data_IF_097007348769
#
_entry.id   IF_097007348769
#
_cell.length_a   1.000
_cell.length_b   1.000
_cell.length_c   1.000
_cell.angle_alpha   90.00
_cell.angle_beta   90.00
_cell.angle_gamma   90.00
#
_symmetry.space_group_name_H-M   'P 1'
#
loop_
_entity.id
_entity.type
_entity.pdbx_description
1 polymer ?
#
# COMPACT_ATOMS: atom_id res chain seq x y z
N UNK A 1 -16.98 -8.96 -14.71
CA UNK A 1 -17.05 -8.05 -14.25
C UNK A 1 -15.57 -7.58 -13.85
N UNK A 2 -15.21 -6.42 -13.64
CA UNK A 2 -13.77 -5.90 -13.89
C UNK A 2 -13.60 -6.12 -12.22
N UNK A 3 -12.14 -6.40 -12.02
CA UNK A 3 -11.38 -6.69 -10.92
C UNK A 3 -11.71 -4.98 -10.07
N UNK A 4 -12.14 -5.17 -8.60
CA UNK A 4 -12.06 -3.87 -8.07
C UNK A 4 -10.79 -3.21 -8.34
N UNK A 5 -9.51 -3.65 -8.17
CA UNK A 5 -8.44 -3.02 -8.65
C UNK A 5 -8.32 -2.17 -9.71
N UNK A 6 -9.05 -2.43 -10.97
CA UNK A 6 -9.40 -1.50 -11.71
C UNK A 6 -9.44 -0.03 -11.92
N UNK A 7 -10.02 0.36 -9.93
CA UNK A 7 -10.33 1.44 -10.10
C UNK A 7 -8.55 1.79 -9.37
N UNK A 8 -8.00 1.29 -9.09
CA UNK A 8 -6.86 1.36 -8.28
C UNK A 8 -5.27 1.93 -8.99
N UNK A 9 -6.22 2.85 -10.16
CA UNK A 9 -4.83 3.07 -11.13
C UNK A 9 -4.05 4.22 -10.61
N UNK A 10 -4.88 5.45 -9.66
CA UNK A 10 -4.35 6.24 -9.46
C UNK A 10 -2.81 5.82 -8.40
N UNK A 11 -3.02 4.62 -7.91
CA UNK A 11 -1.78 4.01 -7.08
C UNK A 11 -0.73 3.51 -7.98
N UNK A 12 -0.69 3.21 -9.06
CA UNK A 12 0.52 2.57 -10.12
C UNK A 12 1.32 3.67 -9.91
N UNK A 13 2.60 2.98 -10.40
CA UNK A 13 3.68 3.84 -10.52
C UNK A 13 3.86 4.81 -9.49
N UNK A 14 3.58 5.00 -8.39
CA UNK A 14 3.88 5.85 -7.11
C UNK A 14 5.07 5.89 -6.71
N UNK A 15 6.27 6.74 -6.45
CA UNK A 15 6.96 6.64 -6.12
C UNK A 15 7.40 7.33 -5.07
N UNK A 16 7.15 7.08 -3.78
CA UNK A 16 7.80 8.46 -1.71
C UNK A 16 9.02 8.00 -1.48
N UNK A 17 9.66 9.41 -1.34
CA UNK A 17 10.57 8.96 0.08
C UNK A 17 9.93 9.64 1.35
N UNK A 18 9.88 8.98 2.16
CA UNK A 18 9.28 8.78 3.44
C UNK A 18 10.60 8.93 4.42
N UNK A 19 10.67 10.44 5.29
CA UNK A 19 11.93 10.80 6.30
C UNK A 19 10.89 10.13 7.63
N UNK A 20 11.23 9.38 8.20
CA UNK A 20 10.96 9.08 9.34
C UNK A 20 12.10 8.90 10.70
N UNK A 21 12.20 9.69 11.26
CA UNK A 21 13.39 10.03 12.47
C UNK A 21 14.29 10.48 11.69
N UNK A 22 15.29 9.82 11.40
CA UNK A 22 16.85 10.09 11.31
C UNK A 22 16.96 8.62 9.94
N UNK A 23 15.59 8.31 9.49
CA UNK A 23 15.79 7.39 8.46
C UNK A 23 15.27 7.39 7.40
N UNK A 24 15.79 7.73 6.08
CA UNK A 24 15.13 7.67 4.83
C UNK A 24 14.62 6.34 4.41
N UNK A 25 13.24 6.21 4.00
CA UNK A 25 12.73 5.10 3.64
C UNK A 25 12.09 5.36 1.95
N UNK A 26 12.13 4.47 1.09
CA UNK A 26 11.60 4.76 -0.07
C UNK A 26 10.29 3.93 -0.45
N UNK A 27 9.61 3.99 -1.07
CA UNK A 27 7.95 3.40 -1.22
C UNK A 27 8.14 3.10 -2.97
N UNK A 28 7.45 2.17 -3.58
CA UNK A 28 6.77 2.12 -4.56
C UNK A 28 5.77 1.35 -4.75
N UNK A 29 4.87 1.54 -4.80
CA UNK A 29 3.44 1.73 -4.99
C UNK A 29 3.58 1.37 -7.02
N UNK A 30 2.69 -0.51 -6.87
CA UNK A 30 2.55 -0.66 -8.49
C UNK A 30 1.05 -1.65 -8.58
N UNK A 31 0.48 -1.40 -9.38
CA UNK A 31 -1.10 -2.16 -9.36
C UNK A 31 -0.47 -2.40 -10.74
N UNK A 32 -0.47 -3.92 -10.70
CA UNK A 32 -0.51 -5.25 -11.78
C UNK A 32 -0.91 -6.27 -11.12
N UNK A 33 -1.89 -6.97 -12.58
CA UNK A 33 -2.33 -8.14 -13.07
C UNK A 33 -3.30 -8.38 -11.28
N UNK A 34 -4.44 -7.42 -11.20
CA UNK A 34 -5.19 -7.75 -9.94
C UNK A 34 -5.08 -7.63 -8.64
N UNK A 35 -3.54 -7.02 -8.39
CA UNK A 35 -2.99 -6.70 -7.27
C UNK A 35 -2.44 -5.66 -6.94
N UNK A 36 -2.41 -5.35 -5.61
CA UNK A 36 -1.80 -3.66 -5.49
C UNK A 36 -0.54 -4.63 -4.60
N UNK A 37 0.51 -3.61 -5.49
CA UNK A 37 1.68 -4.11 -4.40
C UNK A 37 2.55 -2.64 -3.69
N UNK A 38 2.50 -3.24 -2.62
CA UNK A 38 3.77 -1.73 -2.29
C UNK A 38 5.09 -2.20 -1.53
N UNK A 39 6.62 -1.92 -2.10
CA UNK A 39 7.70 -2.34 -2.21
C UNK A 39 8.34 -0.97 -1.02
N UNK A 40 8.07 -1.43 0.14
CA UNK A 40 9.28 -0.17 0.74
C UNK A 40 10.81 -0.54 1.32
N UNK A 41 11.56 0.42 1.17
CA UNK A 41 13.06 -0.11 0.88
C UNK A 41 13.67 1.12 2.24
N UNK A 42 14.15 0.76 3.72
CA UNK A 42 14.87 1.49 4.19
C UNK A 42 16.15 1.70 3.14
N UNK A 43 16.44 2.77 3.47
CA UNK A 43 17.82 3.44 3.12
C UNK A 43 18.82 3.68 4.20
N UNK A 44 20.67 3.27 3.67
CA UNK A 44 20.84 3.11 4.57
C UNK A 44 22.16 1.65 4.85
N UNK A 45 23.12 1.53 5.76
CA UNK A 45 23.77 0.42 6.19
C UNK A 45 22.81 -1.21 6.44
N UNK A 46 21.99 -0.37 6.79
CA UNK A 46 21.09 -1.51 7.32
C UNK A 46 20.18 -1.84 6.48
N UNK A 47 20.32 -1.27 4.79
CA UNK A 47 19.31 -1.54 4.11
C UNK A 47 18.31 -3.00 4.31
N UNK A 48 17.18 -2.81 4.61
CA UNK A 48 16.36 -3.97 3.90
C UNK A 48 14.98 -3.35 3.55
N UNK A 49 14.33 -4.43 2.73
CA UNK A 49 13.52 -4.50 1.94
C UNK A 49 12.05 -5.39 2.16
N UNK A 50 11.10 -4.92 1.79
CA UNK A 50 9.79 -5.56 2.50
C UNK A 50 8.47 -5.40 1.45
N UNK A 51 7.51 -5.64 1.24
CA UNK A 51 6.58 -6.34 0.12
C UNK A 51 4.94 -6.62 0.75
N UNK A 52 4.31 -5.93 0.64
CA UNK A 52 2.92 -5.52 0.92
C UNK A 52 1.99 -6.05 -0.59
N UNK A 53 1.26 -7.43 -0.37
CA UNK A 53 0.37 -7.32 -1.21
C UNK A 53 -0.71 -7.48 -0.85
N UNK A 54 -2.16 -7.00 -2.29
CA UNK A 54 -3.16 -6.85 -1.79
C UNK A 54 -4.04 -7.25 -3.09
N UNK A 55 -5.04 -8.37 -2.94
CA UNK A 55 -5.56 -9.33 -3.88
C UNK A 55 -6.95 -8.09 -4.19
N UNK A 56 -8.13 -9.17 -4.87
CA UNK A 56 -9.43 -8.73 -4.78
C UNK A 56 -9.75 -8.97 -3.88
N UNK A 57 -9.60 -10.01 -2.61
CA UNK A 57 -10.23 -10.32 -1.66
C UNK A 57 -9.88 -9.48 -0.62
N UNK A 58 -8.85 -9.34 -0.35
CA UNK A 58 -7.70 -8.29 0.57
C UNK A 58 -8.48 -6.44 0.70
N UNK A 59 -8.77 -6.15 -0.61
CA UNK A 59 -9.80 -4.98 -0.67
C UNK A 59 -11.15 -4.98 -1.00
N UNK A 60 -11.69 -5.63 -0.84
CA UNK A 60 -13.46 -5.96 -0.69
C UNK A 60 -13.79 -5.86 0.91
N UNK A 61 -12.61 -6.51 1.61
CA UNK A 61 -12.33 -7.27 2.50
C UNK A 61 -12.72 -5.74 3.76
N UNK A 62 -12.38 -4.67 3.10
CA UNK A 62 -11.74 -2.91 3.89
C UNK A 62 -13.01 -2.62 2.91
N UNK A 63 -13.30 -2.05 1.71
CA UNK A 63 -14.38 -1.34 1.25
C UNK A 63 -15.37 -1.91 1.50
N UNK A 64 -15.61 -3.19 1.83
CA UNK A 64 -17.01 -4.08 2.01
C UNK A 64 -17.24 -4.87 0.04
N UNK A 65 -18.16 -6.20 0.39
CA UNK A 65 -18.00 -6.59 -0.55
C UNK A 65 -19.25 -5.96 -1.85
N UNK A 66 -20.08 -4.95 -1.10
CA UNK A 66 -20.95 -4.13 -2.02
C UNK A 66 -20.55 -2.66 -2.16
N UNK A 67 -19.38 -2.63 -2.57
CA UNK A 67 -18.56 -0.95 -2.69
C UNK A 67 -18.96 -0.96 -4.46
N UNK A 68 -19.42 0.16 -4.75
CA UNK A 68 -19.52 1.06 -5.66
C UNK A 68 -17.95 1.19 -6.82
N UNK A 69 -18.19 0.98 -7.73
CA UNK A 69 -16.99 2.21 -8.42
C UNK A 69 -16.48 3.20 -7.97
N UNK A 70 -17.19 4.03 -7.67
CA UNK A 70 -16.91 5.95 -6.78
C UNK A 70 -16.58 5.33 -5.61
N UNK A 71 -16.97 4.28 -5.08
CA UNK A 71 -16.40 3.97 -3.25
C UNK A 71 -15.01 3.88 -3.54
N UNK A 72 -14.83 2.62 -4.35
CA UNK A 72 -13.28 2.24 -4.65
C UNK A 72 -12.51 3.14 -5.64
N UNK A 73 -12.98 4.13 -6.25
CA UNK A 73 -12.06 5.28 -6.82
C UNK A 73 -12.01 5.74 -5.80
N UNK A 74 -12.46 6.51 -4.72
CA UNK A 74 -12.64 7.27 -3.92
C UNK A 74 -11.27 7.01 -2.22
N UNK A 75 -11.59 5.60 -2.61
CA UNK A 75 -10.45 4.64 -1.45
C UNK A 75 -9.47 5.02 -2.28
N UNK A 76 -9.30 4.69 -3.28
CA UNK A 76 -7.84 4.87 -4.36
C UNK A 76 -7.14 6.19 -3.66
N UNK A 77 -7.97 6.95 -4.31
CA UNK A 77 -7.15 8.45 -4.08
C UNK A 77 -6.48 8.77 -2.80
N UNK A 78 -7.86 8.69 -1.51
CA UNK A 78 -7.19 8.59 0.04
C UNK A 78 -6.19 8.29 0.17
N UNK A 79 -6.00 6.48 -0.41
CA UNK A 79 -4.90 5.94 -0.21
C UNK A 79 -3.13 6.78 -0.98
N UNK A 80 -3.94 7.12 -2.19
CA UNK A 80 -2.56 8.03 -2.90
C UNK A 80 -2.63 9.21 -1.76
N UNK A 81 -3.41 9.93 -1.42
CA UNK A 81 -2.85 11.16 -0.10
C UNK A 81 -2.26 10.56 1.05
N UNK A 82 -2.56 9.66 1.19
CA UNK A 82 -2.19 8.95 2.69
C UNK A 82 -0.28 8.47 2.32
N UNK A 83 -0.34 8.26 0.84
CA UNK A 83 0.99 7.72 0.18
C UNK A 83 2.03 9.43 0.23
N UNK A 84 1.54 10.02 -0.70
CA UNK A 84 2.17 11.18 -0.92
C UNK A 84 2.54 12.46 0.37
N UNK A 85 1.91 12.19 1.22
CA UNK A 85 1.76 13.00 2.88
C UNK A 85 2.83 11.84 3.84
N UNK A 86 3.21 11.32 3.60
CA UNK A 86 3.61 10.23 3.84
C UNK A 86 3.23 10.09 5.50
N UNK A 87 2.16 9.96 5.32
CA UNK A 87 1.17 9.44 6.99
C UNK A 87 0.96 7.88 6.95
N UNK A 88 1.37 7.08 6.19
CA UNK A 88 1.59 5.64 6.21
C UNK A 88 2.24 5.26 7.15
N UNK A 89 1.48 4.62 8.43
CA UNK A 89 2.02 4.01 9.79
C UNK A 89 2.51 2.22 9.45
N UNK A 90 3.57 2.11 9.39
CA UNK A 90 3.91 0.58 9.26
C UNK A 90 4.33 -0.22 10.12
N UNK A 91 3.54 -1.41 10.37
CA UNK A 91 3.29 -1.81 12.06
C UNK A 91 3.24 -3.52 11.70
N UNK A 92 3.59 -4.39 12.73
CA UNK A 92 3.78 -6.00 12.83
C UNK A 92 5.17 -6.13 11.75
N UNK A 93 5.90 -5.53 11.96
CA UNK A 93 7.17 -5.64 11.28
C UNK A 93 8.00 -6.72 12.21
N UNK A 94 8.52 -8.52 11.78
CA UNK A 94 9.10 -9.00 12.87
C UNK A 94 10.44 -9.77 11.85
N UNK A 95 11.42 -8.93 12.96
CA UNK A 95 12.87 -9.65 12.57
C UNK A 95 12.81 -11.40 11.08
N UNK A 96 11.92 -12.10 11.18
CA UNK A 96 12.19 -13.75 11.20
C UNK A 96 11.33 -14.34 10.12
N UNK A 97 10.46 -13.08 9.06
CA UNK A 97 9.61 -13.48 7.62
C UNK A 97 9.94 -12.84 6.91
N UNK A 98 10.18 -13.28 5.93
CA UNK A 98 11.05 -12.40 4.16
C UNK A 98 9.19 -12.34 3.54
N UNK A 99 8.28 -13.14 4.11
CA UNK A 99 7.04 -13.00 3.11
C UNK A 99 6.19 -12.30 4.06
N UNK A 100 5.04 -10.99 4.17
CA UNK A 100 4.11 -11.02 4.82
C UNK A 100 2.87 -11.07 4.46
N UNK A 101 1.89 -11.11 5.52
CA UNK A 101 0.19 -10.72 4.56
C UNK A 101 -0.05 -10.44 5.71
N UNK A 102 -0.74 -8.75 5.24
CA UNK A 102 -1.82 -8.24 6.37
C UNK A 102 -1.24 -6.98 7.42
N UNK A 103 -1.37 -5.51 7.37
CA UNK A 103 -2.17 -5.21 7.97
C UNK A 103 -2.02 -3.29 7.58
N UNK A 104 -2.61 -2.94 6.42
CA UNK A 104 -2.73 -1.85 6.06
C UNK A 104 -4.14 -0.71 7.23
N UNK A 105 -3.58 -0.28 8.42
CA UNK A 105 -3.98 0.57 8.82
C UNK A 105 -4.53 2.09 9.05
N UNK A 106 -5.24 2.65 7.93
CA UNK A 106 -5.31 3.96 7.53
C UNK A 106 -6.16 4.83 9.90
N UNK A 107 -5.27 5.57 9.77
CA UNK A 107 -5.92 6.16 10.74
C UNK A 107 -6.37 7.41 10.43
N UNK A 108 -7.66 7.66 11.05
CA UNK A 108 -8.83 9.20 10.85
C UNK A 108 -8.54 9.93 11.67
#
# INVERSE_FOLDING_TARGET
MSSPLAHFSSLDDVIQVIYHLNRQLFLLSKVQNDEWVLHIGLLGSDSRWWRGKWDEEDVLAVAGSKSSSDDLLEMSEKLLEYIVQGELFLSGWSKESTSFKRNLRIFN
#
